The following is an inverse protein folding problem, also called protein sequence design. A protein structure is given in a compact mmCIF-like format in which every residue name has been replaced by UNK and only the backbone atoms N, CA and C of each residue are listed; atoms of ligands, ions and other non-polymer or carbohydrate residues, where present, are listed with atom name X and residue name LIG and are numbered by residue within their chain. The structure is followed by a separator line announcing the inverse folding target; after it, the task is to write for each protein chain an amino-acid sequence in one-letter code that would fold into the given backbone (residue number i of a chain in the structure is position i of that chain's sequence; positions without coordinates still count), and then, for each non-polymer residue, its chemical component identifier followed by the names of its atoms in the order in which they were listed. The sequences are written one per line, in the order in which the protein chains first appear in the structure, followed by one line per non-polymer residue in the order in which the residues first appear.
data_IF_441751079761
#
_entry.id   IF_441751079761
#
_cell.length_a   1.000
_cell.length_b   1.000
_cell.length_c   1.000
_cell.angle_alpha   90.00
_cell.angle_beta   90.00
_cell.angle_gamma   90.00
#
_symmetry.space_group_name_H-M   'P 1'
#
loop_
_entity.id
_entity.type
_entity.pdbx_description
1 polymer ?
#
# COMPACT_ATOMS: atom_id res chain seq x y z
N UNK A 1 -14.19 -49.60 42.15
CA UNK A 1 -13.35 -48.06 41.84
C UNK A 1 -12.91 -48.26 40.12
N UNK A 2 -13.50 -47.80 39.51
CA UNK A 2 -12.77 -47.35 38.29
C UNK A 2 -13.22 -46.09 38.01
N UNK A 3 -11.69 -45.66 37.46
CA UNK A 3 -11.44 -44.22 37.06
C UNK A 3 -12.00 -44.65 35.74
N UNK A 4 -13.02 -43.45 35.59
CA UNK A 4 -13.28 -42.98 34.33
C UNK A 4 -12.14 -41.88 33.69
N UNK A 5 -11.28 -42.16 33.24
CA UNK A 5 -10.29 -41.10 32.67
C UNK A 5 -10.75 -40.34 31.72
N UNK A 6 -11.45 -38.96 31.76
CA UNK A 6 -11.99 -37.91 30.50
C UNK A 6 -10.65 -38.17 30.26
N UNK A 7 -10.78 -38.53 28.37
CA UNK A 7 -9.85 -38.12 27.55
C UNK A 7 -10.14 -36.63 27.38
N UNK A 8 -9.14 -35.62 27.45
CA UNK A 8 -9.46 -34.83 26.78
C UNK A 8 -9.07 -34.48 25.47
N UNK A 9 -9.93 -34.12 24.71
CA UNK A 9 -9.75 -33.69 23.08
C UNK A 9 -9.36 -32.62 22.99
N UNK A 10 -7.69 -32.63 22.53
CA UNK A 10 -7.56 -31.30 22.90
C UNK A 10 -7.99 -31.09 21.12
N UNK A 11 -8.95 -29.90 20.76
CA UNK A 11 -9.06 -29.16 19.70
C UNK A 11 -8.12 -28.85 19.58
N UNK A 12 -7.11 -28.73 19.18
CA UNK A 12 -5.98 -27.93 18.23
C UNK A 12 -6.57 -27.51 17.21
N UNK A 13 -7.47 -26.26 17.04
CA UNK A 13 -7.94 -25.39 16.33
C UNK A 13 -6.50 -24.81 15.25
N UNK A 14 -6.12 -25.75 14.39
CA UNK A 14 -5.13 -24.93 13.29
C UNK A 14 -5.82 -23.58 12.75
N UNK A 15 -5.42 -23.03 13.10
CA UNK A 15 -5.84 -21.55 12.46
C UNK A 15 -4.87 -21.74 11.29
N UNK A 16 -6.45 -20.97 11.06
CA UNK A 16 -6.02 -21.20 8.55
C UNK A 16 -4.46 -20.87 8.06
N UNK A 17 -3.79 -20.86 7.82
CA UNK A 17 -2.62 -20.92 7.14
C UNK A 17 -2.43 -20.10 5.91
N UNK A 18 -2.52 -18.74 5.81
CA UNK A 18 -2.47 -17.87 4.92
C UNK A 18 -1.69 -18.44 3.36
N UNK A 19 -1.95 -18.13 2.42
CA UNK A 19 -1.45 -18.66 1.13
C UNK A 19 -0.46 -17.99 1.34
N UNK A 20 0.87 -18.45 0.86
CA UNK A 20 2.37 -17.75 0.59
C UNK A 20 2.40 -16.85 -0.56
N UNK A 21 1.48 -17.11 -1.53
CA UNK A 21 1.32 -15.88 -2.57
C UNK A 21 0.49 -15.18 -2.33
N UNK A 22 -0.96 -15.30 -1.72
CA UNK A 22 -1.97 -13.90 -1.25
C UNK A 22 -1.01 -13.04 -0.29
N UNK A 23 0.03 -13.73 0.72
CA UNK A 23 1.24 -12.72 1.45
C UNK A 23 1.83 -11.82 0.85
N UNK A 24 2.35 -12.40 -0.48
CA UNK A 24 3.10 -12.05 -1.10
C UNK A 24 2.66 -10.53 -2.39
N UNK A 25 1.64 -10.86 -2.45
CA UNK A 25 1.01 -10.37 -3.67
C UNK A 25 0.27 -9.22 -2.56
N UNK A 26 -0.50 -9.17 -1.21
CA UNK A 26 -0.41 -8.01 -0.45
C UNK A 26 0.27 -7.66 0.23
N UNK A 27 1.42 -7.88 0.14
CA UNK A 27 2.35 -7.23 0.49
C UNK A 27 2.78 -6.26 -0.24
N UNK A 28 2.75 -6.72 -1.25
CA UNK A 28 3.13 -5.70 -2.58
C UNK A 28 2.35 -4.44 -2.82
N UNK A 29 1.33 -4.84 -3.09
CA UNK A 29 0.08 -3.88 -2.98
C UNK A 29 -0.28 -2.93 -1.61
N UNK A 30 -0.28 -3.74 -0.47
CA UNK A 30 0.31 -2.27 0.93
C UNK A 30 1.37 -1.38 0.83
N UNK A 31 2.55 -1.84 0.13
CA UNK A 31 3.50 -1.26 -0.24
C UNK A 31 3.12 -0.11 -1.04
N UNK A 32 2.60 -0.34 -2.67
CA UNK A 32 2.56 0.75 -3.24
C UNK A 32 1.62 1.62 -2.75
N UNK A 33 -0.09 1.16 -2.39
CA UNK A 33 -0.46 1.95 -1.36
C UNK A 33 0.08 2.93 -0.59
N UNK A 34 0.67 2.13 0.21
CA UNK A 34 1.94 3.54 1.08
C UNK A 34 2.58 4.95 0.48
N UNK A 35 2.33 4.98 -0.79
CA UNK A 35 3.40 5.39 -1.70
C UNK A 35 2.19 6.00 -2.76
N UNK A 36 0.92 5.92 -2.89
CA UNK A 36 0.15 6.43 -3.70
C UNK A 36 -0.12 7.68 -3.78
N UNK A 37 -0.50 8.19 -2.60
CA UNK A 37 -0.11 9.73 -2.61
C UNK A 37 1.23 10.10 -3.24
N UNK A 38 1.86 10.10 -3.16
CA UNK A 38 3.05 10.67 -3.87
C UNK A 38 2.74 10.72 -5.75
N UNK A 39 2.43 9.41 -5.99
CA UNK A 39 2.15 9.55 -7.46
C UNK A 39 1.14 10.34 -7.87
N UNK A 40 -0.02 10.80 -7.29
CA UNK A 40 -1.36 11.40 -7.38
C UNK A 40 -0.29 13.46 -6.65
N UNK A 41 0.63 13.14 -6.17
CA UNK A 41 0.66 14.63 -6.15
C UNK A 41 1.84 14.98 -7.05
N UNK A 42 2.56 14.19 -7.27
CA UNK A 42 3.55 14.09 -8.59
C UNK A 42 2.74 14.54 -9.62
N UNK A 43 1.67 13.72 -10.05
CA UNK A 43 1.13 13.93 -11.53
C UNK A 43 0.27 15.18 -11.57
N UNK A 44 0.06 15.84 -10.11
CA UNK A 44 -0.49 17.03 -10.08
C UNK A 44 0.35 18.09 -10.10
N UNK A 45 1.56 17.71 -9.58
CA UNK A 45 2.89 18.72 -9.81
C UNK A 45 3.01 18.80 -11.05
N UNK A 46 3.32 17.83 -11.79
CA UNK A 46 3.73 17.99 -13.31
C UNK A 46 2.51 19.08 -14.53
N UNK A 47 0.92 18.88 -13.79
CA UNK A 47 -0.37 19.58 -14.65
C UNK A 47 0.25 21.43 -13.92
N UNK A 48 0.41 21.05 -12.98
CA UNK A 48 -0.18 22.42 -12.10
C UNK A 48 0.84 23.56 -11.78
N UNK A 49 2.43 22.73 -11.95
CA UNK A 49 3.45 24.16 -11.28
C UNK A 49 3.66 24.43 -12.65
N UNK A 50 3.30 24.07 -14.12
CA UNK A 50 3.45 25.05 -15.58
C UNK A 50 3.02 26.53 -15.48
N UNK A 51 1.58 25.76 -14.37
CA UNK A 51 0.56 26.90 -14.69
C UNK A 51 0.76 28.18 -13.59
N UNK A 52 1.29 27.87 -12.42
CA UNK A 52 1.83 28.75 -11.46
C UNK A 52 3.29 29.46 -12.20
N UNK A 53 3.79 28.73 -12.58
CA UNK A 53 5.19 28.79 -12.52
C UNK A 53 5.83 29.51 -14.05
N UNK A 54 4.88 29.03 -15.37
CA UNK A 54 5.24 29.66 -16.51
C UNK A 54 3.89 30.21 -17.30
N UNK A 55 2.77 31.73 -16.47
CA UNK A 55 1.57 31.74 -17.12
C UNK A 55 2.40 31.69 -18.67
N UNK A 56 0.69 32.21 -19.34
CA UNK A 56 0.89 32.29 -20.63
C UNK A 56 1.18 33.98 -20.98
N UNK A 57 2.22 34.00 -21.25
CA UNK A 57 2.56 35.46 -21.29
C UNK A 57 4.29 36.23 -21.02
N UNK A 58 4.89 35.47 -20.22
CA UNK A 58 6.14 35.48 -20.46
C UNK A 58 7.07 34.40 -20.21
N UNK A 59 7.79 34.58 -22.19
CA UNK A 59 8.70 33.40 -22.71
C UNK A 59 10.14 33.56 -22.21
N UNK A 60 10.33 34.48 -20.90
CA UNK A 60 11.66 34.79 -20.72
C UNK A 60 11.77 34.06 -18.89
N UNK A 61 10.11 33.99 -18.35
CA UNK A 61 9.77 32.84 -16.98
C UNK A 61 10.64 31.45 -17.04
N UNK A 62 10.22 31.17 -18.19
CA UNK A 62 11.02 29.34 -18.36
C UNK A 62 12.67 29.63 -18.95
N UNK A 63 13.18 30.33 -18.83
CA UNK A 63 14.36 30.66 -19.59
C UNK A 63 15.50 30.81 -18.67
N UNK A 64 15.36 31.43 -17.29
CA UNK A 64 16.12 31.98 -16.15
C UNK A 64 16.33 30.91 -14.76
N UNK A 65 15.29 29.77 -14.85
CA UNK A 65 15.73 29.08 -13.87
C UNK A 65 16.71 27.74 -14.47
#
# INVERSE_FOLDING_TARGET
MQATATTLENSQETAPVNSRNKVVVASLIGTAIEFFDFYIYATAAVIVFPHIFFPQGDAAAATLQ
#
